data_IF_328961478925
#
_entry.id   IF_328961478925
#
_cell.length_a   1.000
_cell.length_b   1.000
_cell.length_c   1.000
_cell.angle_alpha   90.00
_cell.angle_beta   90.00
_cell.angle_gamma   90.00
#
_symmetry.space_group_name_H-M   'P 1'
#
loop_
_entity.id
_entity.type
_entity.pdbx_description
1 polymer ?
#
# COMPACT_ATOMS: atom_id res chain seq x y z
N UNK A 1 -1.43 0.63 9.88
CA UNK A 1 -0.95 1.09 8.19
C UNK A 1 -0.29 2.06 8.22
N UNK A 2 -0.32 3.35 8.59
CA UNK A 2 0.77 4.35 8.64
C UNK A 2 1.86 4.03 9.25
N UNK A 3 2.34 2.84 10.11
CA UNK A 3 4.05 2.70 10.67
C UNK A 3 5.03 1.59 9.77
N UNK A 4 4.07 1.39 8.43
CA UNK A 4 4.63 0.73 7.09
C UNK A 4 5.45 2.04 6.55
N UNK A 5 5.18 3.67 6.92
CA UNK A 5 6.20 4.55 6.16
C UNK A 5 7.72 4.66 7.19
N UNK A 6 7.25 4.13 8.45
CA UNK A 6 8.47 4.18 9.36
C UNK A 6 9.21 2.99 8.95
N UNK A 7 8.57 2.31 8.35
CA UNK A 7 9.83 0.86 8.50
C UNK A 7 10.44 1.44 7.17
N UNK A 8 9.56 1.88 6.07
CA UNK A 8 9.96 2.21 4.27
C UNK A 8 11.07 3.39 4.33
N UNK A 9 11.52 4.13 5.43
CA UNK A 9 12.34 5.14 5.66
C UNK A 9 13.45 5.27 6.50
N UNK A 10 12.92 4.18 7.54
CA UNK A 10 14.17 3.74 8.36
C UNK A 10 14.67 2.45 8.12
N UNK A 11 14.07 1.60 7.88
CA UNK A 11 14.59 0.13 7.74
C UNK A 11 14.95 0.00 6.25
N UNK A 12 15.04 0.77 5.75
CA UNK A 12 15.68 0.77 3.98
C UNK A 12 17.25 1.26 4.28
N UNK A 13 17.54 2.18 5.51
CA UNK A 13 18.96 1.82 5.69
C UNK A 13 19.64 0.65 6.10
N UNK A 14 19.05 -0.08 7.06
CA UNK A 14 19.82 -1.17 7.39
C UNK A 14 19.27 -2.37 6.88
N UNK A 15 18.39 -2.59 6.02
CA UNK A 15 17.70 -3.75 5.07
C UNK A 15 17.69 -3.03 3.90
N UNK A 16 18.01 -3.82 2.78
CA UNK A 16 17.66 -3.76 1.29
C UNK A 16 16.02 -4.18 1.24
N UNK A 17 15.21 -3.04 0.16
CA UNK A 17 13.96 -2.39 0.50
C UNK A 17 13.02 -4.17 0.14
N UNK A 18 13.84 -5.00 -1.35
CA UNK A 18 12.76 -5.97 -1.58
C UNK A 18 13.06 -6.76 -0.46
N UNK A 19 14.70 -7.41 0.02
CA UNK A 19 14.60 -8.24 1.08
C UNK A 19 13.44 -7.84 2.00
N UNK A 20 13.59 -6.68 2.65
CA UNK A 20 12.53 -6.12 3.50
C UNK A 20 10.86 -6.59 3.19
N UNK A 21 10.50 -6.06 2.33
CA UNK A 21 9.40 -6.49 1.75
C UNK A 21 8.89 -8.26 2.07
N UNK A 22 10.02 -9.06 1.07
CA UNK A 22 9.81 -10.56 1.00
C UNK A 22 9.63 -11.39 2.79
N UNK A 23 11.11 -10.02 3.39
CA UNK A 23 10.87 -11.27 4.77
C UNK A 23 10.16 -10.57 5.24
N UNK A 24 9.55 -9.63 5.63
CA UNK A 24 7.91 -9.32 6.05
C UNK A 24 7.20 -10.25 6.07
N UNK A 25 6.97 -10.21 4.43
CA UNK A 25 5.39 -11.22 4.27
C UNK A 25 5.73 -12.86 4.00
N UNK A 26 7.11 -12.81 4.30
CA UNK A 26 7.18 -14.38 4.85
C UNK A 26 6.68 -15.17 6.27
N UNK A 27 7.42 -13.71 7.15
CA UNK A 27 6.97 -13.64 8.62
C UNK A 27 5.15 -13.36 8.77
N UNK A 28 5.38 -12.71 8.33
CA UNK A 28 3.65 -12.61 7.97
C UNK A 28 2.62 -14.16 8.24
N UNK A 29 3.09 -14.77 7.09
CA UNK A 29 2.73 -16.04 6.61
C UNK A 29 2.83 -17.30 7.56
N UNK A 30 4.51 -17.44 8.17
CA UNK A 30 5.31 -18.23 9.41
C UNK A 30 3.80 -17.53 10.61
N UNK A 31 4.06 -16.55 10.89
CA UNK A 31 3.26 -16.59 12.11
C UNK A 31 1.84 -17.40 12.21
N UNK A 32 0.90 -16.60 11.14
CA UNK A 32 -0.70 -16.98 10.82
C UNK A 32 -1.00 -18.47 10.22
N UNK A 33 0.10 -19.13 9.62
CA UNK A 33 0.23 -20.82 9.50
C UNK A 33 -0.36 -21.31 10.17
N UNK A 34 0.01 -21.22 11.45
CA UNK A 34 0.19 -22.59 12.70
C UNK A 34 -1.35 -22.45 13.11
N UNK A 35 -1.88 -21.20 13.49
CA UNK A 35 -3.56 -20.55 13.45
C UNK A 35 -4.42 -21.17 12.52
N UNK A 36 -4.11 -20.70 11.10
CA UNK A 36 -5.28 -21.07 10.03
C UNK A 36 -4.97 -22.86 9.46
N UNK A 37 -4.10 -23.34 9.42
CA UNK A 37 -3.72 -24.30 8.45
C UNK A 37 -4.81 -25.33 8.45
N UNK A 38 -5.51 -25.56 9.68
CA UNK A 38 -6.31 -26.93 9.64
C UNK A 38 -7.56 -26.20 8.88
N UNK A 39 -8.08 -25.24 8.56
CA UNK A 39 -9.08 -24.33 7.98
C UNK A 39 -8.68 -24.80 6.56
N UNK A 40 -7.22 -24.28 6.05
CA UNK A 40 -7.21 -24.19 4.42
C UNK A 40 -6.79 -25.50 4.77
N UNK A 41 -6.04 -26.48 4.82
CA UNK A 41 -6.45 -28.53 4.62
C UNK A 41 -7.94 -28.68 4.43
N UNK A 42 -8.43 -28.53 5.26
CA UNK A 42 -9.94 -29.00 5.24
C UNK A 42 -11.01 -28.48 4.07
N UNK A 43 -10.58 -27.31 3.18
CA UNK A 43 -10.56 -26.45 2.33
C UNK A 43 -9.88 -26.48 1.19
N UNK A 44 -8.99 -27.49 1.15
CA UNK A 44 -8.10 -27.39 -0.24
C UNK A 44 -8.42 -27.50 -1.01
N UNK A 45 -9.85 -28.28 -1.85
CA UNK A 45 -10.37 -27.88 -2.89
C UNK A 45 -10.73 -26.50 -3.27
N UNK A 46 -11.22 -25.58 -2.40
CA UNK A 46 -11.43 -23.80 -3.17
C UNK A 46 -9.67 -23.61 -2.95
N UNK A 47 -9.00 -24.09 -1.93
CA UNK A 47 -7.55 -23.60 -2.28
C UNK A 47 -7.45 -23.37 -4.08
N UNK A 48 -7.26 -25.21 -4.47
CA UNK A 48 -6.61 -25.33 -5.90
C UNK A 48 -7.35 -24.64 -6.64
N UNK A 49 -9.15 -24.65 -6.52
CA UNK A 49 -9.98 -23.37 -7.53
C UNK A 49 -9.40 -22.26 -7.51
N UNK A 50 -8.51 -21.54 -6.28
CA UNK A 50 -8.43 -20.25 -5.82
C UNK A 50 -7.26 -19.92 -6.15
N UNK A 51 -6.48 -20.47 -6.54
CA UNK A 51 -4.74 -20.50 -6.75
C UNK A 51 -4.34 -19.56 -7.17
N UNK A 52 -4.95 -19.15 -8.51
CA UNK A 52 -4.43 -18.27 -8.96
C UNK A 52 -4.99 -16.58 -9.39
N UNK A 53 -6.14 -16.54 -8.45
CA UNK A 53 -7.07 -15.22 -7.79
C UNK A 53 -5.70 -14.82 -6.85
N UNK A 54 -5.37 -16.21 -5.94
CA UNK A 54 -4.54 -15.39 -4.65
C UNK A 54 -3.51 -14.89 -4.52
N UNK A 55 -2.63 -15.76 -6.10
CA UNK A 55 -1.44 -15.52 -6.25
C UNK A 55 -1.36 -14.16 -6.94
N UNK A 56 -2.56 -13.33 -8.11
CA UNK A 56 -2.80 -12.49 -8.17
C UNK A 56 -2.98 -11.20 -6.84
N UNK A 57 -3.83 -11.75 -5.76
CA UNK A 57 -4.21 -11.04 -5.35
C UNK A 57 -2.45 -10.50 -4.21
N UNK A 58 -1.89 -11.82 -3.93
CA UNK A 58 -0.59 -11.67 -3.10
C UNK A 58 0.64 -10.96 -3.93
N UNK A 59 0.81 -10.79 -5.32
CA UNK A 59 1.35 -10.05 -6.00
C UNK A 59 1.19 -8.20 -6.07
N UNK A 60 -0.10 -8.32 -5.88
CA UNK A 60 -0.65 -7.05 -6.41
C UNK A 60 -0.47 -6.44 -4.69
N UNK A 61 -1.07 -6.86 -3.50
CA UNK A 61 -1.31 -6.63 -2.56
C UNK A 61 -0.20 -6.43 -1.89
N UNK A 62 1.02 -7.95 -1.16
CA UNK A 62 1.55 -7.69 -0.83
C UNK A 62 3.41 -7.64 -1.28
N UNK A 63 3.17 -8.13 -2.74
CA UNK A 63 4.46 -8.16 -3.79
C UNK A 63 4.42 -6.40 -4.11
N UNK A 64 3.33 -5.75 -5.09
CA UNK A 64 3.56 -4.35 -5.49
C UNK A 64 3.67 -3.52 -4.08
N UNK A 65 2.22 -3.51 -3.45
CA UNK A 65 1.76 -2.81 -2.37
C UNK A 65 3.47 -2.67 -1.28
N UNK A 66 3.62 -3.97 -1.35
CA UNK A 66 4.63 -4.39 -0.24
C UNK A 66 5.69 -3.83 -0.64
N UNK A 67 6.67 -3.80 -1.59
CA UNK A 67 8.01 -3.63 -2.04
C UNK A 67 7.94 -2.17 -2.47
N UNK A 68 6.87 -1.44 -2.90
CA UNK A 68 7.47 -0.29 -3.64
C UNK A 68 7.57 1.07 -2.51
N UNK A 69 6.28 0.82 -1.45
CA UNK A 69 6.75 1.95 -0.48
C UNK A 69 8.49 1.63 0.23
N UNK A 70 8.91 0.50 0.13
CA UNK A 70 10.68 0.48 0.78
C UNK A 70 11.32 1.26 -0.36
N UNK A 71 11.47 0.71 -1.85
CA UNK A 71 11.69 1.26 -2.85
C UNK A 71 11.93 2.67 -2.59
N UNK A 72 10.56 3.28 -2.65
CA UNK A 72 10.42 4.71 -2.52
C UNK A 72 11.03 5.06 -1.41
N UNK A 73 11.08 4.56 -0.20
CA UNK A 73 11.20 5.44 1.14
C UNK A 73 13.15 5.79 0.72
N UNK A 74 13.93 4.56 -0.34
CA UNK A 74 15.24 5.56 -0.57
C UNK A 74 15.59 6.85 -1.01
N UNK A 75 14.52 7.21 -1.90
CA UNK A 75 14.55 8.86 -2.24
C UNK A 75 13.75 10.03 -2.31
N UNK A 76 12.42 9.59 -1.06
CA UNK A 76 11.18 10.12 -1.05
C UNK A 76 10.82 10.57 0.40
N UNK A 77 10.24 11.51 0.66
CA UNK A 77 10.04 11.89 1.98
C UNK A 77 8.85 10.76 2.53
N UNK A 78 9.04 10.81 4.03
CA UNK A 78 7.53 9.92 4.66
C UNK A 78 6.32 10.84 3.94
N UNK A 79 6.16 12.02 4.60
CA UNK A 79 5.13 13.29 4.15
C UNK A 79 4.95 12.89 2.48
N UNK A 80 5.38 12.99 1.54
CA UNK A 80 4.97 12.62 0.17
C UNK A 80 4.62 11.28 0.02
N UNK A 81 5.31 10.19 0.32
CA UNK A 81 4.58 8.90 0.40
C UNK A 81 3.12 8.71 1.02
N UNK A 82 3.29 9.53 1.97
CA UNK A 82 1.89 9.32 2.93
C UNK A 82 0.48 10.06 2.09
N UNK A 83 0.94 11.12 1.45
CA UNK A 83 -0.16 12.27 0.68
C UNK A 83 -0.33 11.27 -0.57
N UNK A 84 0.54 11.16 -1.35
CA UNK A 84 0.64 10.29 -2.65
C UNK A 84 -0.16 9.12 -2.49
N UNK A 85 -0.32 7.63 -1.77
CA UNK A 85 -0.55 7.03 -1.52
C UNK A 85 -1.94 7.30 -0.88
N UNK A 86 -2.44 8.49 -0.30
CA UNK A 86 -3.99 8.56 -0.14
C UNK A 86 -4.75 8.80 -1.57
N UNK A 87 -4.02 9.05 -2.48
CA UNK A 87 -4.56 9.37 -4.11
C UNK A 87 -5.07 7.39 -4.39
N UNK A 88 -4.82 6.84 -3.68
CA UNK A 88 -5.39 5.50 -3.93
C UNK A 88 -6.83 5.11 -3.80
N UNK A 89 -7.89 5.88 -3.67
CA UNK A 89 -9.30 6.20 -3.88
C UNK A 89 -9.78 6.67 -5.15
N UNK A 90 -8.98 7.25 -5.69
CA UNK A 90 -8.76 7.97 -7.27
C UNK A 90 -9.06 6.86 -8.32
N UNK A 91 -7.54 6.03 -7.96
CA UNK A 91 -7.36 4.48 -8.83
C UNK A 91 -8.23 3.64 -9.22
N UNK A 92 -8.76 3.79 -7.61
CA UNK A 92 -10.03 2.67 -7.47
C UNK A 92 -11.06 2.72 -8.25
N UNK A 93 -11.51 4.10 -8.48
CA UNK A 93 -12.48 4.58 -9.10
C UNK A 93 -12.37 4.65 -10.38
N UNK A 94 -10.91 5.41 -10.85
CA UNK A 94 -10.65 5.23 -12.70
C UNK A 94 -10.90 3.69 -13.02
N UNK A 95 -10.62 2.47 -12.24
CA UNK A 95 -10.52 1.00 -12.22
C UNK A 95 -11.91 0.62 -12.66
N UNK A 96 -12.84 1.13 -11.20
CA UNK A 96 -14.13 0.68 -11.38
C UNK A 96 -15.13 1.07 -12.16
N UNK A 97 -14.79 2.56 -12.91
CA UNK A 97 -15.74 3.00 -14.09
C UNK A 97 -14.99 2.04 -15.53
N UNK A 98 -13.75 1.72 -15.63
CA UNK A 98 -12.96 0.94 -16.70
C UNK A 98 -13.03 -0.48 -16.74
N UNK A 99 -13.05 -1.10 -15.68
CA UNK A 99 -13.27 -2.77 -15.61
C UNK A 99 -15.06 -3.18 -14.96
N UNK A 100 -15.68 -2.29 -14.55
CA UNK A 100 -16.81 -2.60 -13.80
C UNK A 100 -18.10 -1.75 -15.01
N UNK A 101 -17.95 -1.05 -15.75
CA UNK A 101 -18.44 0.56 -16.42
C UNK A 101 -19.41 1.07 -15.23
N UNK A 102 -18.71 1.65 -14.43
CA UNK A 102 -19.56 2.37 -14.06
C UNK A 102 -19.55 3.74 -13.84
N UNK A 103 -20.99 4.10 -13.34
CA UNK A 103 -21.17 5.33 -13.82
C UNK A 103 -19.85 7.03 -13.42
N UNK A 104 -19.87 7.30 -14.03
CA UNK A 104 -19.08 9.14 -13.68
C UNK A 104 -19.99 9.91 -13.05
N UNK A 105 -19.81 10.41 -12.28
CA UNK A 105 -21.15 12.06 -12.23
C UNK A 105 -19.84 12.79 -12.12
N UNK A 106 -20.66 13.79 -12.71
CA UNK A 106 -19.45 15.20 -13.01
C UNK A 106 -18.78 15.84 -11.44
N UNK A 107 -19.09 15.41 -10.42
CA UNK A 107 -18.74 15.41 -8.89
C UNK A 107 -17.52 14.62 -9.03
N UNK A 108 -18.05 12.44 -9.08
CA UNK A 108 -16.53 12.41 -9.14
C UNK A 108 -15.36 13.02 -10.08
N UNK A 109 -15.81 12.82 -11.37
CA UNK A 109 -15.01 13.67 -11.97
C UNK A 109 -14.06 15.17 -11.80
N UNK A 110 -15.05 15.96 -11.59
CA UNK A 110 -14.36 17.23 -10.43
C UNK A 110 -13.07 16.72 -9.17
N UNK A 111 -13.83 15.71 -8.67
CA UNK A 111 -12.68 15.35 -7.31
C UNK A 111 -11.41 14.47 -7.85
N UNK A 112 -11.42 13.69 -9.02
CA UNK A 112 -10.54 12.74 -9.61
C UNK A 112 -9.46 13.75 -9.91
N UNK A 113 -9.96 15.00 -10.92
CA UNK A 113 -9.22 16.10 -11.46
C UNK A 113 -8.42 16.93 -10.38
N UNK A 114 -8.87 16.93 -9.00
CA UNK A 114 -8.50 17.93 -8.25
C UNK A 114 -7.63 17.19 -7.48
N UNK A 115 -7.87 15.92 -7.35
CA UNK A 115 -6.96 15.00 -6.41
C UNK A 115 -5.48 14.62 -7.70
N UNK A 116 -5.90 14.50 -8.72
CA UNK A 116 -4.63 14.35 -9.43
C UNK A 116 -3.65 15.70 -9.18
N UNK A 117 -4.40 16.89 -9.53
CA UNK A 117 -3.56 17.98 -9.33
C UNK A 117 -2.74 17.93 -7.96
N UNK A 118 -3.63 17.88 -7.35
CA UNK A 118 -3.01 17.92 -5.57
C UNK A 118 -1.55 16.95 -5.56
N UNK A 119 -1.60 15.70 -6.30
CA UNK A 119 -0.65 15.23 -6.11
C UNK A 119 0.68 15.39 -6.86
N UNK A 120 0.31 15.76 -8.28
CA UNK A 120 0.91 16.64 -8.94
C UNK A 120 1.78 17.85 -8.23
N UNK A 121 1.17 18.67 -7.63
CA UNK A 121 1.59 19.51 -7.10
C UNK A 121 2.81 19.08 -5.39
N UNK A 122 2.51 18.19 -5.19
CA UNK A 122 3.34 17.30 -4.61
C UNK A 122 4.55 16.36 -4.69
N UNK A 123 4.83 15.89 -6.43
CA UNK A 123 5.77 15.44 -6.94
C UNK A 123 6.33 16.58 -7.46
N UNK A 124 6.05 17.88 -7.76
CA UNK A 124 6.49 18.97 -8.26
C UNK A 124 7.64 19.78 -7.36
N UNK A 125 6.95 19.59 -5.64
CA UNK A 125 7.13 20.40 -4.90
C UNK A 125 7.20 21.82 -4.98
N UNK A 126 5.44 22.11 -5.53
CA UNK A 126 5.11 23.29 -6.13
C UNK A 126 5.84 24.03 -6.75
N UNK A 127 6.73 23.64 -7.64
CA UNK A 127 7.30 24.56 -9.11
C UNK A 127 7.42 23.33 -10.00
N UNK A 128 6.06 23.82 -11.43
CA UNK A 128 6.28 23.41 -12.42
C UNK A 128 7.41 23.17 -13.42
N UNK A 129 8.34 24.09 -13.44
CA UNK A 129 9.81 23.33 -13.75
C UNK A 129 10.04 21.91 -13.74
N UNK A 130 9.97 21.70 -12.77
CA UNK A 130 10.08 20.24 -12.15
C UNK A 130 9.14 19.01 -13.24
N UNK A 131 7.96 19.68 -13.33
CA UNK A 131 6.97 18.94 -13.80
C UNK A 131 7.45 19.00 -15.51
N UNK A 132 7.72 20.22 -16.24
CA UNK A 132 8.53 20.54 -17.54
C UNK A 132 10.07 19.66 -17.45
N UNK A 133 10.81 19.29 -16.76
CA UNK A 133 11.81 19.10 -16.65
C UNK A 133 12.02 17.74 -16.51
N UNK A 134 11.11 17.10 -16.49
CA UNK A 134 10.66 15.70 -15.74
C UNK A 134 11.74 15.40 -14.65
N UNK A 135 11.60 15.98 -13.69
CA UNK A 135 13.09 16.15 -12.34
C UNK A 135 12.53 15.22 -11.28
N UNK A 136 11.25 14.51 -11.79
CA UNK A 136 10.82 13.73 -10.55
C UNK A 136 11.21 12.85 -9.40
N UNK A 137 11.43 12.68 -8.16
CA UNK A 137 12.10 11.86 -7.18
C UNK A 137 11.42 10.76 -7.70
N UNK A 138 12.36 9.51 -7.79
CA UNK A 138 11.94 7.94 -8.10
C UNK A 138 11.00 7.30 -7.15
N UNK A 139 11.34 8.10 -5.98
CA UNK A 139 10.29 7.46 -5.13
C UNK A 139 8.98 7.65 -4.93
N UNK A 140 8.76 9.16 -5.30
CA UNK A 140 7.82 9.40 -5.53
C UNK A 140 6.78 8.52 -6.86
N UNK A 141 6.94 8.18 -8.27
CA UNK A 141 6.78 7.68 -8.78
C UNK A 141 6.39 5.86 -8.41
N UNK A 142 7.45 5.59 -7.42
CA UNK A 142 7.46 3.90 -7.16
C UNK A 142 6.10 4.23 -5.92
N UNK A 143 5.69 5.30 -5.26
CA UNK A 143 4.32 5.62 -4.61
C UNK A 143 3.17 5.63 -5.59
N UNK A 144 3.37 6.09 -6.84
CA UNK A 144 2.14 5.88 -7.73
C UNK A 144 2.24 4.52 -7.86
N UNK A 145 3.14 3.83 -8.25
CA UNK A 145 2.69 2.48 -8.63
C UNK A 145 2.54 1.47 -6.96
N UNK A 146 2.72 1.92 -6.21
CA UNK A 146 2.32 1.43 -5.09
C UNK A 146 0.33 1.41 -4.50
N UNK A 147 0.33 2.92 -4.79
CA UNK A 147 -1.26 3.39 -5.12
C UNK A 147 -2.10 2.57 -5.61
N UNK A 148 -1.60 2.24 -7.20
CA UNK A 148 -2.60 1.52 -7.98
C UNK A 148 -2.29 0.05 -7.79
N UNK A 149 -1.06 -0.44 -6.84
CA UNK A 149 -1.44 -1.97 -7.20
C UNK A 149 -2.36 -2.42 -5.90
N UNK A 150 -2.43 -1.14 -4.51
CA UNK A 150 -3.73 -1.21 -3.81
C UNK A 150 -4.81 -0.78 -4.19
N UNK A 151 -5.03 0.14 -5.37
CA UNK A 151 -6.10 0.07 -5.91
C UNK A 151 -6.84 -1.48 -6.68
N UNK A 152 -5.55 -1.87 -7.61
CA UNK A 152 -6.07 -3.15 -7.89
C UNK A 152 -6.29 -4.42 -7.00
N UNK A 153 -5.60 -4.74 -6.23
CA UNK A 153 -5.54 -5.04 -4.91
C UNK A 153 -7.25 -5.24 -4.66
N UNK A 154 -7.47 -4.13 -3.98
CA UNK A 154 -8.69 -3.16 -3.62
C UNK A 154 -10.10 -3.85 -4.36
N UNK A 155 -10.09 -3.67 -5.43
CA UNK A 155 -10.93 -3.96 -6.62
C UNK A 155 -11.35 -5.77 -7.01
N UNK A 156 -10.28 -6.34 -6.99
CA UNK A 156 -10.37 -7.66 -7.15
C UNK A 156 -10.69 -8.56 -5.64
N UNK A 157 -10.04 -7.79 -4.97
CA UNK A 157 -10.58 -8.45 -3.29
C UNK A 157 -11.93 -8.58 -3.35
N UNK A 158 -12.56 -7.38 -3.32
CA UNK A 158 -14.30 -7.02 -3.42
C UNK A 158 -14.86 -7.99 -4.24
N UNK A 159 -14.22 -7.74 -5.56
CA UNK A 159 -15.28 -9.05 -6.55
C UNK A 159 -14.85 -10.45 -6.50
N UNK A 160 -13.87 -10.91 -6.08
CA UNK A 160 -13.40 -12.80 -5.88
C UNK A 160 -13.50 -12.37 -4.55
N UNK A 161 -15.08 -13.01 -4.61
CA UNK A 161 -15.51 -13.61 -3.35
C UNK A 161 -15.05 -15.07 -3.11
N UNK A 162 -14.38 -15.45 -1.84
CA UNK A 162 -14.20 -16.42 -1.49
C UNK A 162 -14.81 -17.13 -0.38
N UNK A 163 -14.92 -18.47 0.15
CA UNK A 163 -15.11 -19.51 0.89
C UNK A 163 -14.23 -19.49 2.03
N UNK A 164 -13.37 -19.17 1.90
CA UNK A 164 -11.93 -18.89 3.05
C UNK A 164 -12.80 -17.68 3.80
N UNK A 165 -12.40 -18.05 5.97
CA UNK A 165 -12.21 -16.71 6.19
C UNK A 165 -11.30 -15.80 5.92
N UNK A 166 -11.72 -14.38 6.42
CA UNK A 166 -10.70 -13.43 5.85
C UNK A 166 -9.39 -13.49 6.59
N UNK A 167 -9.15 -14.51 8.02
CA UNK A 167 -7.76 -14.68 8.02
C UNK A 167 -6.94 -16.00 7.52
N UNK A 168 -7.81 -16.61 7.34
CA UNK A 168 -7.61 -17.91 6.40
C UNK A 168 -7.13 -17.58 5.24
N UNK A 169 -7.99 -16.81 4.19
CA UNK A 169 -7.54 -16.24 2.56
C UNK A 169 -6.18 -15.28 3.26
N UNK A 170 -5.87 -14.36 3.89
CA UNK A 170 -4.99 -13.61 4.28
C UNK A 170 -3.90 -14.12 4.06
N UNK A 171 -3.76 -15.17 4.89
CA UNK A 171 -2.44 -15.95 5.10
C UNK A 171 -1.80 -16.78 3.81
N UNK A 172 -2.71 -16.81 2.91
CA UNK A 172 -2.70 -17.44 1.26
C UNK A 172 -2.38 -16.68 0.89
N UNK A 173 -2.67 -15.31 0.36
CA UNK A 173 -2.22 -14.11 0.28
C UNK A 173 -0.73 -14.16 0.16
N UNK A 174 -0.63 -13.61 2.22
CA UNK A 174 0.70 -13.27 2.21
C UNK A 174 2.01 -14.03 1.96
N UNK A 175 1.46 -15.52 1.88
CA UNK A 175 2.41 -16.68 1.35
C UNK A 175 2.11 -16.30 0.06
N UNK A 176 1.67 -16.61 -1.06
CA UNK A 176 1.83 -15.83 -2.72
C UNK A 176 2.60 -14.47 -2.54
N UNK A 177 2.08 -13.28 -1.77
CA UNK A 177 3.17 -12.40 -2.03
C UNK A 177 4.67 -12.49 -1.89
N UNK A 178 4.99 -13.07 -0.69
CA UNK A 178 5.99 -13.55 -0.26
C UNK A 178 6.93 -14.37 -1.78
N UNK A 179 6.17 -15.08 -2.05
CA UNK A 179 6.66 -16.09 -3.28
C UNK A 179 6.54 -15.05 -4.25
N UNK A 180 5.61 -14.67 -4.65
CA UNK A 180 6.04 -13.41 -5.95
C UNK A 180 7.00 -12.04 -5.66
N UNK A 181 7.69 -11.76 -4.89
CA UNK A 181 9.11 -11.51 -4.24
C UNK A 181 10.01 -12.11 -4.56
N UNK A 182 10.25 -13.42 -4.06
CA UNK A 182 11.39 -14.11 -3.91
C UNK A 182 12.70 -13.94 -5.46
N UNK A 183 11.87 -13.94 -6.76
CA UNK A 183 12.77 -13.99 -7.41
C UNK A 183 13.54 -12.32 -7.30
N UNK A 184 12.61 -11.58 -7.10
CA UNK A 184 13.53 -9.95 -6.88
C UNK A 184 14.06 -10.00 -5.59
N UNK A 185 13.58 -10.70 -4.71
CA UNK A 185 15.00 -10.82 -3.52
C UNK A 185 16.35 -11.64 -3.77
N UNK A 186 16.23 -12.53 -4.19
CA UNK A 186 17.28 -13.41 -4.71
C UNK A 186 18.12 -12.60 -5.33
N UNK A 187 17.59 -11.68 -6.88
CA UNK A 187 18.32 -10.75 -7.72
C UNK A 187 19.10 -10.00 -6.71
N UNK A 188 18.38 -9.25 -5.62
CA UNK A 188 18.62 -7.89 -5.06
C UNK A 188 19.83 -8.42 -4.13
N UNK A 189 19.31 -9.79 -3.20
CA UNK A 189 20.66 -10.41 -2.68
C UNK A 189 21.54 -10.69 -3.58
N UNK A 190 22.05 -11.16 -4.47
CA UNK A 190 22.80 -11.53 -5.48
C UNK A 190 23.53 -10.58 -6.12
N UNK A 191 23.10 -10.06 -6.73
CA UNK A 191 23.59 -8.73 -7.62
C UNK A 191 24.14 -7.11 -6.62
N UNK A 192 23.27 -6.94 -6.08
CA UNK A 192 22.70 -5.39 -5.48
C UNK A 192 23.10 -5.27 -4.13
N UNK A 193 22.68 -5.35 -3.23
CA UNK A 193 23.26 -5.84 -1.62
C UNK A 193 22.60 -6.69 -0.75
N UNK A 194 23.76 -7.25 -0.27
CA UNK A 194 23.25 -8.60 0.66
C UNK A 194 22.20 -8.23 1.40
N UNK A 195 21.58 -9.26 2.06
CA UNK A 195 21.12 -9.11 3.24
C UNK A 195 21.60 -10.00 4.74
N UNK A 196 22.00 -8.73 5.48
CA UNK A 196 22.50 -9.40 6.56
C UNK A 196 21.45 -9.14 7.72
N UNK A 197 21.48 -10.26 8.42
CA UNK A 197 20.93 -11.14 9.06
C UNK A 197 21.66 -10.53 10.68
N UNK A 198 21.26 -9.73 10.95
CA UNK A 198 21.46 -8.76 12.53
C UNK A 198 20.17 -8.79 13.39
N UNK A 199 20.46 -7.98 14.45
CA UNK A 199 19.23 -7.63 15.32
C UNK A 199 18.48 -6.29 14.04
N UNK A 200 19.22 -5.35 13.81
CA UNK A 200 18.33 -4.40 12.94
C UNK A 200 17.12 -4.89 12.16
N UNK A 201 17.73 -6.06 11.13
CA UNK A 201 16.93 -6.81 10.47
C UNK A 201 15.98 -7.56 10.97
N UNK A 202 16.02 -8.30 12.32
CA UNK A 202 15.27 -8.64 13.00
C UNK A 202 14.26 -7.79 13.45
N UNK A 203 14.60 -6.40 14.45
CA UNK A 203 14.00 -5.58 14.66
C UNK A 203 12.45 -5.41 13.20
N UNK A 204 13.12 -5.03 12.15
CA UNK A 204 12.27 -3.84 11.22
C UNK A 204 10.92 -5.50 10.50
N UNK A 205 12.02 -6.41 10.19
CA UNK A 205 10.69 -7.27 9.63
C UNK A 205 9.70 -7.64 10.74
N UNK A 206 10.08 -8.50 11.92
CA UNK A 206 8.69 -8.50 12.97
C UNK A 206 8.38 -7.16 13.18
N UNK A 207 8.61 -6.18 13.32
CA UNK A 207 8.23 -4.76 13.81
C UNK A 207 7.11 -4.26 12.23
N UNK A 208 7.43 -5.02 11.15
CA UNK A 208 6.73 -4.78 9.72
C UNK A 208 5.24 -6.03 9.63
N UNK A 209 6.12 -7.11 10.08
CA UNK A 209 4.62 -8.14 9.99
C UNK A 209 3.90 -8.15 10.99
N UNK A 210 3.82 -7.49 12.08
CA UNK A 210 3.18 -7.60 13.38
C UNK A 210 2.10 -6.49 13.64
N UNK A 211 3.25 -5.06 13.00
CA UNK A 211 2.74 -3.89 13.52
C UNK A 211 1.70 -3.65 12.45
N UNK A 212 2.11 -3.12 11.13
CA UNK A 212 1.37 -2.71 9.74
C UNK A 212 0.89 -4.03 8.78
N UNK A 213 1.32 -5.51 9.30
CA UNK A 213 1.23 -6.96 7.98
C UNK A 213 0.09 -6.94 9.33
N UNK A 214 0.31 -8.05 10.46
CA UNK A 214 -0.98 -8.61 11.25
C UNK A 214 -2.05 -7.87 11.88
N UNK A 215 -1.57 -6.87 12.88
CA UNK A 215 -2.53 -6.07 13.21
C UNK A 215 -3.27 -5.18 12.24
N UNK A 216 -2.81 -4.12 11.92
CA UNK A 216 -3.49 -3.34 10.79
C UNK A 216 -4.28 -3.72 9.99
N UNK A 217 -3.97 -5.04 9.21
CA UNK A 217 -5.07 -5.68 8.35
C UNK A 217 -6.04 -6.68 8.91
N UNK A 218 -5.81 -6.67 10.18
CA UNK A 218 -6.89 -7.89 11.01
C UNK A 218 -7.91 -6.71 11.22
N UNK A 219 -7.26 -5.41 12.15
CA UNK A 219 -8.36 -4.64 12.26
C UNK A 219 -9.13 -3.24 11.11
N UNK A 220 -8.04 -2.90 9.74
CA UNK A 220 -9.08 -2.84 8.63
C UNK A 220 -9.79 -3.95 8.20
N UNK A 221 -9.74 -4.97 8.25
CA UNK A 221 -11.19 -6.43 7.45
C UNK A 221 -11.62 -6.09 8.61
N UNK A 222 -11.89 -5.89 10.04
CA UNK A 222 -12.75 -5.96 10.79
C UNK A 222 -13.60 -4.61 10.80
N UNK A 223 -13.24 -3.79 10.44
CA UNK A 223 -13.71 -2.00 10.39
C UNK A 223 -14.18 -2.22 8.85
N UNK A 224 -14.25 -2.66 8.18
CA UNK A 224 -14.81 -2.37 6.80
C UNK A 224 -15.68 -3.91 6.54
N UNK A 225 -15.72 -4.84 7.53
CA UNK A 225 -17.00 -5.86 8.16
C UNK A 225 -18.51 -5.48 8.52
N UNK A 226 -17.72 -4.15 9.78
CA UNK A 226 -19.26 -3.55 10.55
C UNK A 226 -19.48 -2.18 9.89
N UNK A 227 -18.34 -1.51 8.99
CA UNK A 227 -19.01 -0.33 8.88
C UNK A 227 -19.05 -0.29 7.25
N UNK A 228 -18.91 -0.89 6.50
CA UNK A 228 -18.53 -1.56 5.28
C UNK A 228 -17.14 -0.41 4.49
N UNK A 229 -17.23 -1.21 3.27
CA UNK A 229 -15.76 -0.56 2.58
C UNK A 229 -15.56 0.76 2.05
N UNK A 230 -17.15 1.76 2.17
CA UNK A 230 -17.03 3.34 1.65
C UNK A 230 -16.22 3.97 3.46
N UNK A 231 -16.52 3.55 4.52
CA UNK A 231 -16.25 3.82 5.88
C UNK A 231 -14.67 3.45 6.36
N UNK A 232 -14.78 2.73 5.69
CA UNK A 232 -13.22 1.40 6.46
C UNK A 232 -12.46 2.83 5.06
N UNK A 233 -12.37 3.46 3.79
CA UNK A 233 -12.04 4.59 3.25
C UNK A 233 -11.48 5.68 3.88
N UNK A 234 -12.40 6.16 4.80
CA UNK A 234 -11.62 7.24 5.51
C UNK A 234 -10.25 6.94 6.49
N UNK A 235 -10.37 5.94 7.33
CA UNK A 235 -9.59 5.92 7.64
C UNK A 235 -7.76 6.04 6.85
N UNK A 236 -7.91 5.83 5.17
CA UNK A 236 -7.21 6.08 4.17
C UNK A 236 -6.40 7.72 4.54
N UNK A 237 -7.51 8.16 4.85
CA UNK A 237 -6.92 9.97 4.51
C UNK A 237 -6.25 9.97 6.52
N UNK A 238 -6.34 9.25 7.42
CA UNK A 238 -5.73 9.63 8.34
C UNK A 238 -4.43 8.87 8.04
N UNK A 239 -4.24 8.34 6.86
CA UNK A 239 -2.27 7.93 6.68
C UNK A 239 -1.83 9.03 6.17
N UNK A 240 -1.95 10.24 5.49
CA UNK A 240 -1.40 11.34 5.22
C UNK A 240 -1.49 12.29 6.42
N UNK A 241 -2.12 11.93 7.31
CA UNK A 241 -1.76 13.22 8.40
C UNK A 241 -1.09 12.46 9.26
N UNK A 242 -0.67 10.82 9.78
CA UNK A 242 -0.15 10.27 10.19
C UNK A 242 1.05 10.13 9.81
N UNK A 243 1.37 10.24 8.60
CA UNK A 243 2.60 9.94 7.79
C UNK A 243 3.44 11.75 8.10
N UNK A 244 2.98 12.61 8.05
CA UNK A 244 3.33 13.89 8.36
C UNK A 244 3.33 14.31 9.10
N UNK A 245 3.33 13.31 10.58
CA UNK A 245 3.51 13.66 12.16
C UNK A 245 4.44 12.68 12.50
N UNK A 246 4.62 11.53 11.82
CA UNK A 246 6.04 10.93 11.57
C UNK A 246 6.84 11.35 11.07
N UNK A 247 7.01 12.06 10.08
CA UNK A 247 8.26 12.65 8.99
C UNK A 247 8.43 13.79 9.99
N UNK A 248 7.86 14.62 10.76
CA UNK A 248 8.38 15.66 11.35
C UNK A 248 9.34 14.99 12.96
N UNK A 249 9.01 13.79 13.74
CA UNK A 249 8.88 13.15 14.66
C UNK A 249 10.56 12.25 14.51
N UNK A 250 10.05 11.80 13.70
CA UNK A 250 11.02 10.45 13.38
C UNK A 250 12.29 10.85 12.44
N UNK A 251 11.91 12.15 11.16
CA UNK A 251 12.96 12.27 10.38
C UNK A 251 13.11 13.09 9.94
N UNK A 252 12.94 14.48 11.38
CA UNK A 252 12.86 15.70 10.95
C UNK A 252 12.77 16.63 10.09
N UNK A 253 11.43 15.89 9.57
CA UNK A 253 10.94 16.41 8.11
C UNK A 253 10.45 17.73 8.15
N UNK A 254 10.53 19.08 7.08
CA UNK A 254 9.97 19.86 7.43
C UNK A 254 8.56 19.75 6.69
N UNK A 255 7.64 20.53 7.00
CA UNK A 255 6.08 20.45 6.05
C UNK A 255 6.43 22.06 5.30
N UNK A 256 6.69 21.41 4.13
CA UNK A 256 6.84 22.91 3.38
C UNK A 256 5.19 23.17 2.54
N UNK A 257 4.99 24.28 2.11
CA UNK A 257 3.77 24.96 1.46
C UNK A 257 2.64 24.33 0.43
N UNK A 258 3.80 23.37 -0.40
CA UNK A 258 3.92 22.54 -1.03
C UNK A 258 2.44 21.14 -0.70
N UNK A 259 3.16 20.95 0.46
CA UNK A 259 1.99 20.12 1.31
C UNK A 259 1.09 20.29 1.05
N UNK A 260 0.92 21.51 1.73
CA UNK A 260 -0.29 21.76 2.66
C UNK A 260 -1.25 22.06 1.56
N UNK A 261 -0.79 22.91 0.14
CA UNK A 261 -2.16 22.82 -1.08
C UNK A 261 -2.05 21.34 -1.64
N UNK A 262 -0.86 20.62 -2.31
CA UNK A 262 -1.13 19.29 -2.54
C UNK A 262 -2.02 18.51 -1.30
N UNK A 263 -2.23 18.64 -0.29
CA UNK A 263 -2.52 17.42 0.75
C UNK A 263 -4.26 18.27 0.67
N UNK A 264 -4.14 19.22 0.58
CA UNK A 264 -5.73 19.85 0.52
C UNK A 264 -6.92 19.76 -0.27
N UNK A 265 -5.98 19.51 -2.19
CA UNK A 265 -6.32 19.28 -3.26
C UNK A 265 -6.48 17.59 -3.21
N UNK A 266 -6.04 17.31 -2.75
CA UNK A 266 -6.74 15.68 -2.67
C UNK A 266 -7.39 15.59 -1.67
N UNK A 267 -7.55 15.76 -0.45
CA UNK A 267 -8.46 15.37 0.30
C UNK A 267 -9.76 16.25 0.12
N UNK A 268 -9.40 17.36 -0.60
CA UNK A 268 -11.19 17.37 -1.32
C UNK A 268 -11.45 17.34 -2.55
N UNK A 269 -10.68 16.76 -3.20
CA UNK A 269 -10.80 16.43 -4.59
C UNK A 269 -11.71 14.57 -3.88
N UNK A 270 -11.29 14.32 -2.75
CA UNK A 270 -11.37 13.01 -2.61
C UNK A 270 -13.24 12.93 -2.03
N UNK A 271 -12.95 13.55 -1.30
CA UNK A 271 -14.23 14.29 -0.86
C UNK A 271 -15.58 14.35 -1.71
N UNK A 272 -15.40 15.28 -2.68
CA UNK A 272 -15.66 15.22 -3.93
C UNK A 272 -16.65 14.29 -4.58
N UNK A 273 -15.64 13.44 -4.82
CA UNK A 273 -15.60 12.24 -5.63
C UNK A 273 -16.83 11.04 -4.65
N UNK A 274 -16.11 10.99 -3.45
CA UNK A 274 -17.02 10.30 -2.42
C UNK A 274 -18.58 10.44 -2.32
N UNK A 275 -19.35 11.84 -2.40
CA UNK A 275 -20.03 12.66 -1.86
C UNK A 275 -21.23 11.82 -2.72
N UNK A 276 -21.56 10.79 -3.84
CA UNK A 276 -22.67 10.28 -4.59
C UNK A 276 -22.37 8.54 -4.48
N UNK A 277 -21.98 8.04 -3.06
CA UNK A 277 -22.10 6.75 -2.99
C UNK A 277 -23.56 6.68 -2.34
N UNK A 278 -24.51 6.91 -2.85
CA UNK A 278 -25.88 6.62 -2.40
C UNK A 278 -26.45 5.26 -3.42
#
# INVERSE_FOLDING_TARGET
MATNLIIARGGVQDVPPISLAFWRWLTVFIILMPFFFKDILKKKHIFNKEISKNFFLGAMGCGVCGAFPFIAGTSTTITNMGIIYTSSPIFIILLSIFFFKDTISFSRAAGLLLSIAGVLIIICKGDLNLLMNLKFTHGDLWMIGAALGWAIYSIYLLNWKSEFEIMSRFTIIAFFGALSLLPFYLIENLFYKKTLFNEFFLFWVLFGAISPGIIAFTLYTKVQKYVGASLAGFALYLYAVYSAFYGIIFFNEILLKYHFIGGTFVFVGIFLAKKILK
#
